data_IF_769706986469
#
_entry.id   IF_769706986469
#
_cell.length_a   1.000
_cell.length_b   1.000
_cell.length_c   1.000
_cell.angle_alpha   90.00
_cell.angle_beta   90.00
_cell.angle_gamma   90.00
#
_symmetry.space_group_name_H-M   'P 1'
#
loop_
_entity.id
_entity.type
_entity.pdbx_description
1 polymer ?
#
# COMPACT_ATOMS: atom_id res chain seq x y z
N UNK A 1 20.88 -61.17 0.21
CA UNK A 1 21.64 -59.83 -0.26
C UNK A 1 20.76 -59.07 -0.99
N UNK A 2 19.35 -59.41 -1.84
CA UNK A 2 18.61 -58.89 -2.75
C UNK A 2 17.90 -58.28 -1.76
N UNK A 3 17.34 -58.59 -0.64
CA UNK A 3 15.86 -57.84 0.37
C UNK A 3 17.23 -56.40 0.91
N UNK A 4 18.38 -57.02 1.43
CA UNK A 4 19.12 -55.81 2.34
C UNK A 4 19.48 -54.37 0.92
N UNK A 5 19.53 -54.78 -0.37
CA UNK A 5 19.58 -53.68 -1.35
C UNK A 5 18.19 -52.80 -1.42
N UNK A 6 17.43 -54.02 -1.66
CA UNK A 6 15.73 -52.84 -1.67
C UNK A 6 15.82 -52.01 -0.73
N UNK A 7 16.27 -52.44 0.67
CA UNK A 7 15.76 -51.65 1.79
C UNK A 7 16.59 -50.30 1.72
N UNK A 8 17.92 -50.92 1.40
CA UNK A 8 19.18 -49.52 1.42
C UNK A 8 18.09 -48.40 0.15
N UNK A 9 17.91 -48.96 -0.69
CA UNK A 9 17.38 -48.04 -1.74
C UNK A 9 15.85 -48.05 -1.31
N UNK A 10 14.84 -48.15 -0.59
CA UNK A 10 14.19 -47.19 -0.08
C UNK A 10 14.10 -46.27 0.91
N UNK A 11 15.02 -46.51 2.00
CA UNK A 11 15.69 -45.79 2.48
C UNK A 11 16.13 -44.40 2.15
N UNK A 12 16.99 -44.79 0.93
CA UNK A 12 17.74 -43.64 0.09
C UNK A 12 16.30 -42.83 -0.58
N UNK A 13 15.32 -43.37 -1.01
CA UNK A 13 14.41 -42.77 -1.20
C UNK A 13 13.70 -42.37 -0.71
N UNK A 14 13.72 -42.51 0.73
CA UNK A 14 12.62 -41.76 2.23
C UNK A 14 13.20 -40.40 2.15
N UNK A 15 14.44 -40.88 2.54
CA UNK A 15 15.20 -39.43 2.83
C UNK A 15 14.95 -38.73 1.77
N UNK A 16 15.60 -38.66 0.56
CA UNK A 16 15.46 -37.76 -0.25
C UNK A 16 14.21 -36.92 -1.04
N UNK A 17 12.94 -38.07 -0.48
CA UNK A 17 11.55 -37.57 -0.04
C UNK A 17 11.74 -36.58 0.96
N UNK A 18 12.15 -36.71 2.15
CA UNK A 18 12.51 -35.78 3.31
C UNK A 18 12.66 -34.36 3.40
N UNK A 19 14.40 -34.66 2.28
CA UNK A 19 14.49 -34.07 1.92
C UNK A 19 13.97 -32.82 0.65
N UNK A 20 13.68 -33.09 -0.15
CA UNK A 20 12.63 -32.57 -0.72
C UNK A 20 11.44 -31.60 -0.11
N UNK A 21 10.26 -32.03 0.77
CA UNK A 21 9.62 -31.76 2.09
C UNK A 21 10.56 -30.43 2.91
N UNK A 22 11.17 -30.54 3.29
CA UNK A 22 12.15 -29.03 3.80
C UNK A 22 12.67 -28.47 2.61
N UNK A 23 13.05 -28.57 1.40
CA UNK A 23 13.48 -27.79 0.72
C UNK A 23 11.76 -26.64 0.11
N UNK A 24 11.23 -27.64 0.13
CA UNK A 24 9.41 -27.11 -0.27
C UNK A 24 9.21 -26.17 1.24
N UNK A 25 9.12 -26.91 2.31
CA UNK A 25 8.88 -25.74 3.67
C UNK A 25 9.78 -24.66 3.58
N UNK A 26 10.77 -24.91 3.28
CA UNK A 26 12.32 -23.63 3.81
C UNK A 26 11.96 -22.75 2.39
N UNK A 27 11.11 -22.90 1.24
CA UNK A 27 10.75 -22.28 0.12
C UNK A 27 9.63 -21.57 0.78
N UNK A 28 8.63 -21.85 1.13
CA UNK A 28 7.35 -21.68 2.09
C UNK A 28 7.92 -20.36 3.08
N UNK A 29 8.53 -20.94 3.91
CA UNK A 29 8.89 -19.71 4.95
C UNK A 29 9.47 -18.70 4.04
N UNK A 30 10.45 -18.94 3.50
CA UNK A 30 11.01 -17.49 2.74
C UNK A 30 10.30 -16.43 2.39
N UNK A 31 9.13 -17.56 1.38
CA UNK A 31 8.22 -16.60 0.89
C UNK A 31 7.21 -15.39 1.65
N UNK A 32 6.82 -16.60 3.45
CA UNK A 32 6.00 -16.20 3.80
C UNK A 32 7.13 -14.99 4.94
N UNK A 33 8.20 -14.86 5.03
CA UNK A 33 8.94 -14.21 5.67
C UNK A 33 9.16 -12.80 4.86
N UNK A 34 9.16 -12.44 3.41
CA UNK A 34 9.07 -11.46 2.13
C UNK A 34 7.47 -10.81 2.21
N UNK A 35 6.42 -12.04 2.66
CA UNK A 35 5.16 -10.78 2.75
C UNK A 35 4.72 -10.16 3.98
N UNK A 36 5.71 -10.61 5.35
CA UNK A 36 4.88 -10.42 6.40
C UNK A 36 6.22 -8.77 6.55
N UNK A 37 7.68 -8.99 5.86
CA UNK A 37 7.69 -7.96 5.61
C UNK A 37 7.41 -6.54 5.14
N UNK A 38 7.06 -7.08 3.56
CA UNK A 38 5.97 -6.20 2.84
C UNK A 38 4.98 -5.76 3.90
N UNK A 39 4.05 -7.09 4.44
CA UNK A 39 3.11 -6.03 5.30
C UNK A 39 3.52 -5.29 6.48
N UNK A 40 4.17 -5.56 7.12
CA UNK A 40 4.84 -4.54 8.35
C UNK A 40 5.44 -2.92 7.45
N UNK A 41 5.80 -3.23 6.41
CA UNK A 41 5.92 -2.12 5.69
C UNK A 41 4.93 -1.45 5.32
N UNK A 42 3.99 -1.80 5.02
CA UNK A 42 2.48 -1.45 4.85
C UNK A 42 1.83 -0.69 6.38
N UNK A 43 1.79 -1.43 7.06
CA UNK A 43 1.42 -1.04 8.06
C UNK A 43 1.84 0.06 8.69
N UNK A 44 3.36 0.03 8.89
CA UNK A 44 4.24 1.27 9.13
C UNK A 44 3.60 2.60 8.79
N UNK A 45 3.45 2.49 6.96
CA UNK A 45 3.06 3.74 6.52
C UNK A 45 1.87 3.76 6.70
N UNK A 46 0.56 2.94 6.79
CA UNK A 46 -0.63 3.43 7.68
C UNK A 46 -1.18 4.37 8.83
N UNK A 47 -0.06 3.63 9.81
CA UNK A 47 0.33 4.38 11.37
C UNK A 47 1.25 5.51 11.33
N UNK A 48 1.87 5.74 10.37
CA UNK A 48 2.63 7.37 10.00
C UNK A 48 1.67 8.35 9.67
N UNK A 49 0.29 7.68 8.75
CA UNK A 49 -0.82 8.43 7.81
C UNK A 49 -1.42 8.82 9.15
N UNK A 50 -2.16 7.78 9.55
CA UNK A 50 -3.04 7.75 10.83
C UNK A 50 -2.32 8.91 12.14
N UNK A 51 -1.37 8.82 12.66
CA UNK A 51 -0.63 10.24 13.44
C UNK A 51 -0.28 11.14 12.77
N UNK A 52 -0.39 11.47 11.51
CA UNK A 52 -0.29 12.80 10.81
C UNK A 52 -1.33 13.43 11.25
N UNK A 53 -2.77 12.52 10.68
CA UNK A 53 -3.80 12.98 10.36
C UNK A 53 -4.83 13.42 12.06
N UNK A 54 -4.04 12.23 13.03
CA UNK A 54 -3.98 12.71 14.81
C UNK A 54 -4.22 13.79 14.75
N UNK A 55 -2.76 14.21 14.79
CA UNK A 55 -1.91 15.28 15.19
C UNK A 55 -2.82 16.72 14.47
N UNK A 56 -2.60 16.48 13.11
CA UNK A 56 -3.63 18.08 12.25
C UNK A 56 -5.29 18.00 13.02
N UNK A 57 -5.71 16.54 13.50
CA UNK A 57 -7.09 16.68 14.45
C UNK A 57 -7.15 17.47 15.50
N UNK A 58 -6.15 16.98 16.03
CA UNK A 58 -5.56 17.39 17.93
C UNK A 58 -5.48 19.05 17.64
N UNK A 59 -4.67 19.52 16.78
CA UNK A 59 -4.51 20.86 16.27
C UNK A 59 -5.70 21.52 16.69
N UNK A 60 -6.97 21.59 15.65
CA UNK A 60 -8.43 21.73 15.91
C UNK A 60 -9.00 21.52 17.06
N UNK A 61 -8.62 20.36 17.95
CA UNK A 61 -9.68 20.34 19.14
C UNK A 61 -9.01 21.23 20.20
N UNK A 62 -7.64 21.61 19.70
CA UNK A 62 -7.05 22.21 21.03
C UNK A 62 -7.26 24.31 20.80
N UNK A 63 -7.90 24.37 19.63
CA UNK A 63 -8.11 25.69 19.00
C UNK A 63 -9.38 26.34 19.62
N UNK A 64 -9.31 27.66 20.54
CA UNK A 64 -10.51 27.67 21.34
C UNK A 64 -11.69 28.34 20.71
N UNK A 65 -10.71 29.19 19.89
CA UNK A 65 -11.60 30.20 18.82
C UNK A 65 -10.80 30.69 17.47
N UNK A 66 -11.23 30.47 16.90
CA UNK A 66 -11.35 31.36 15.15
C UNK A 66 -10.01 32.08 14.91
N UNK A 67 -9.24 33.22 16.31
CA UNK A 67 -8.06 33.81 16.08
C UNK A 67 -7.24 33.01 16.91
N UNK A 68 -7.27 31.65 17.29
CA UNK A 68 -5.95 31.18 18.08
C UNK A 68 -4.47 30.93 16.67
N UNK A 69 -3.87 30.27 17.14
CA UNK A 69 -2.70 30.38 16.42
C UNK A 69 -2.99 29.30 15.88
N UNK A 70 -3.34 27.76 16.87
CA UNK A 70 -3.79 26.81 16.44
C UNK A 70 -4.82 26.28 15.33
N UNK A 71 -5.90 27.66 15.42
CA UNK A 71 -6.85 27.45 14.06
C UNK A 71 -6.22 28.15 13.09
N UNK A 72 -5.09 28.97 12.96
CA UNK A 72 -4.68 29.30 12.13
C UNK A 72 -3.99 28.01 11.12
N UNK A 73 -3.03 27.68 12.26
CA UNK A 73 -2.02 26.54 11.34
C UNK A 73 -2.87 25.53 10.91
N UNK A 74 -3.93 25.14 11.62
CA UNK A 74 -4.80 23.86 10.95
C UNK A 74 -5.58 24.61 9.50
N UNK A 75 -5.92 25.56 9.26
CA UNK A 75 -6.84 25.97 8.15
C UNK A 75 -5.94 26.60 7.22
N UNK A 76 -4.91 27.02 7.37
CA UNK A 76 -3.51 26.73 6.78
C UNK A 76 -3.50 25.43 5.94
N UNK A 77 -3.49 24.37 7.03
CA UNK A 77 -2.59 23.14 6.35
C UNK A 77 -4.51 22.53 5.98
N UNK A 78 -5.45 22.79 5.96
CA UNK A 78 -6.84 22.29 5.43
C UNK A 78 -6.91 23.16 4.12
N UNK A 79 -6.64 24.11 4.04
CA UNK A 79 -6.75 24.76 2.55
C UNK A 79 -6.05 24.02 1.47
N UNK A 80 -4.64 24.52 2.10
CA UNK A 80 -3.68 23.15 0.89
C UNK A 80 -3.82 21.98 0.71
N UNK A 81 -4.68 21.03 2.04
CA UNK A 81 -5.45 19.92 1.53
C UNK A 81 -6.46 19.96 0.52
N UNK A 82 -7.53 20.55 0.78
CA UNK A 82 -8.34 20.92 -0.23
C UNK A 82 -7.82 21.17 -1.36
N UNK A 83 -7.09 22.34 -1.57
CA UNK A 83 -6.74 22.47 -2.82
C UNK A 83 -5.88 21.96 -3.68
N UNK A 84 -4.80 20.67 -2.66
CA UNK A 84 -4.51 19.53 -3.43
C UNK A 84 -5.38 18.64 -3.93
N UNK A 85 -6.95 18.19 -3.20
CA UNK A 85 -7.41 17.21 -3.82
C UNK A 85 -8.13 17.03 -4.97
N UNK A 86 -8.21 19.04 -4.85
CA UNK A 86 -8.90 19.61 -6.19
C UNK A 86 -7.94 19.32 -7.51
N UNK A 87 -6.81 19.64 -7.16
CA UNK A 87 -5.68 19.63 -8.36
C UNK A 87 -5.51 17.88 -8.91
N UNK A 88 -5.78 16.69 -8.23
CA UNK A 88 -5.79 15.50 -8.39
C UNK A 88 -7.00 15.21 -9.26
N UNK A 89 -7.97 15.97 -8.79
CA UNK A 89 -9.15 15.68 -9.76
C UNK A 89 -9.62 15.95 -10.78
N UNK A 90 -8.70 17.53 -10.71
CA UNK A 90 -9.09 18.05 -12.72
C UNK A 90 -7.37 17.69 -13.18
N UNK A 91 -6.84 16.40 -12.85
CA UNK A 91 -5.43 15.87 -13.24
C UNK A 91 -4.51 16.62 -13.45
N UNK A 92 -4.24 17.76 -12.51
CA UNK A 92 -3.17 18.63 -11.95
C UNK A 92 -2.35 18.14 -11.40
N UNK A 93 -1.25 16.50 -11.40
CA UNK A 93 -0.79 15.69 -10.80
C UNK A 93 0.32 16.56 -10.43
N UNK A 94 0.76 16.64 -11.48
CA UNK A 94 2.31 17.80 -11.37
C UNK A 94 2.60 18.97 -10.02
N UNK A 95 0.99 19.42 -10.18
CA UNK A 95 0.89 20.75 -9.47
C UNK A 95 0.72 20.22 -8.28
N UNK A 96 -0.45 19.69 -8.05
CA UNK A 96 -0.61 18.55 -6.52
C UNK A 96 0.71 18.77 -5.70
N UNK A 97 1.52 17.96 -6.36
CA UNK A 97 2.48 17.52 -5.97
C UNK A 97 3.40 18.63 -5.30
N UNK A 98 3.55 19.30 -6.06
CA UNK A 98 4.34 20.21 -5.44
C UNK A 98 3.57 21.20 -4.59
N UNK A 99 2.50 21.42 -4.63
CA UNK A 99 1.85 22.08 -3.31
C UNK A 99 2.22 21.06 -2.45
N UNK A 100 1.66 19.57 -2.48
CA UNK A 100 1.69 18.49 -1.68
C UNK A 100 3.52 19.09 -0.24
N UNK A 101 4.53 18.94 -1.16
CA UNK A 101 5.79 18.99 -0.85
C UNK A 101 6.28 20.21 -0.56
N UNK A 102 6.06 21.39 -1.23
CA UNK A 102 5.93 22.36 -0.31
C UNK A 102 5.36 22.74 0.96
N UNK A 103 4.43 22.01 1.08
CA UNK A 103 3.26 22.71 2.28
C UNK A 103 3.28 21.22 3.24
N UNK A 104 4.67 20.20 3.57
CA UNK A 104 4.52 19.04 3.75
C UNK A 104 3.76 18.39 4.29
N UNK A 105 2.68 18.20 3.34
CA UNK A 105 1.00 17.30 3.50
C UNK A 105 0.82 16.10 2.80
N UNK A 106 1.50 15.86 2.74
CA UNK A 106 2.10 14.33 1.86
C UNK A 106 1.67 13.33 2.57
N UNK A 107 1.27 13.25 3.83
CA UNK A 107 0.76 11.89 5.39
C UNK A 107 -0.60 12.52 4.84
N UNK A 108 -1.13 13.61 4.54
CA UNK A 108 -2.78 13.72 5.03
C UNK A 108 -3.18 13.99 3.30
N UNK A 109 -2.69 13.51 2.33
CA UNK A 109 -3.03 13.16 0.98
C UNK A 109 -3.01 11.86 0.45
N UNK A 110 -3.89 10.77 0.07
CA UNK A 110 -3.97 10.22 -0.90
C UNK A 110 -3.32 9.80 -2.47
N UNK A 111 -2.27 10.78 -2.53
CA UNK A 111 -1.76 10.27 -3.87
C UNK A 111 -1.45 9.74 -4.89
N UNK A 112 -1.53 8.43 -4.33
CA UNK A 112 -1.61 7.09 -4.77
C UNK A 112 -2.56 6.75 -5.29
N UNK A 113 -3.77 7.11 -4.70
CA UNK A 113 -4.94 6.91 -5.12
C UNK A 113 -5.15 7.49 -6.31
N UNK A 114 -5.19 8.77 -6.30
CA UNK A 114 -5.30 9.25 -7.41
C UNK A 114 -4.58 9.03 -8.98
N UNK A 115 -3.10 8.75 -8.64
CA UNK A 115 -2.46 8.09 -9.68
C UNK A 115 -2.73 6.86 -10.40
N UNK A 116 -3.53 5.64 -9.60
CA UNK A 116 -3.64 4.59 -9.95
C UNK A 116 -5.35 5.02 -10.67
N UNK A 117 -6.25 5.86 -10.30
CA UNK A 117 -6.63 6.44 -10.82
C UNK A 117 -7.31 7.04 -12.42
N UNK A 118 -6.01 8.21 -12.10
CA UNK A 118 -5.71 8.57 -13.19
C UNK A 118 -4.96 7.59 -14.50
N UNK A 119 -4.03 6.95 -14.48
CA UNK A 119 -3.91 5.65 -14.62
C UNK A 119 -4.66 5.11 -15.61
N UNK A 120 -5.96 4.56 -14.63
CA UNK A 120 -6.98 3.64 -15.32
C UNK A 120 -7.57 4.42 -15.98
N UNK A 121 -8.30 5.71 -16.11
CA UNK A 121 -8.48 6.93 -16.89
C UNK A 121 -7.98 7.05 -18.04
N UNK A 122 -6.72 7.34 -18.43
CA UNK A 122 -6.07 7.43 -19.20
C UNK A 122 -5.96 6.45 -20.40
N UNK A 123 -5.73 4.94 -19.49
CA UNK A 123 -5.80 3.63 -20.29
C UNK A 123 -7.03 3.94 -21.24
N UNK A 124 -8.10 3.97 -20.13
CA UNK A 124 -9.27 3.86 -21.04
C UNK A 124 -9.27 5.19 -21.89
N UNK A 125 -9.11 6.49 -21.88
CA UNK A 125 -9.21 7.23 -23.14
C UNK A 125 -8.47 6.41 -24.65
N UNK A 126 -6.97 5.52 -24.24
CA UNK A 126 -6.38 5.08 -25.24
C UNK A 126 -7.32 3.83 -25.92
N UNK A 127 -8.66 3.46 -25.51
CA UNK A 127 -9.35 2.07 -26.10
C UNK A 127 -8.95 1.12 -25.20
N UNK A 128 -7.71 1.37 -23.76
CA UNK A 128 -7.28 0.08 -23.71
C UNK A 128 -7.65 -0.21 -22.24
N UNK A 129 -8.37 -1.32 -21.73
CA UNK A 129 -8.85 -2.03 -20.86
C UNK A 129 -8.09 -2.34 -19.91
N UNK A 130 -6.31 -2.71 -20.28
CA UNK A 130 -5.49 -3.52 -19.18
C UNK A 130 -5.46 -3.29 -17.90
N UNK A 131 -5.22 -1.82 -17.89
CA UNK A 131 -4.89 -1.61 -16.22
C UNK A 131 -6.01 -1.49 -15.74
N UNK A 132 -7.77 -1.21 -16.29
CA UNK A 132 -8.98 -1.06 -15.42
C UNK A 132 -8.78 -3.08 -14.57
N UNK A 133 -8.96 -3.94 -16.14
CA UNK A 133 -8.97 -5.33 -15.42
C UNK A 133 -8.23 -5.83 -14.92
N UNK A 134 -6.76 -5.21 -14.80
CA UNK A 134 -5.77 -5.37 -13.39
C UNK A 134 -6.07 -5.02 -12.67
N UNK A 135 -6.48 -4.07 -12.12
CA UNK A 135 -7.21 -3.58 -10.97
C UNK A 135 -8.47 -4.01 -10.12
N UNK A 136 -9.23 -4.76 -11.25
CA UNK A 136 -10.64 -4.96 -10.87
C UNK A 136 -10.49 -6.54 -10.43
N UNK A 137 -8.48 -7.30 -11.19
CA UNK A 137 -8.36 -8.40 -10.55
C UNK A 137 -7.60 -8.44 -9.25
N UNK A 138 -6.95 -7.51 -8.94
CA UNK A 138 -6.70 -7.08 -7.58
C UNK A 138 -7.27 -6.52 -6.27
N UNK A 139 -8.58 -6.13 -6.63
CA UNK A 139 -9.62 -5.58 -5.54
C UNK A 139 -10.60 -6.67 -5.87
N UNK A 140 -10.84 -7.92 -6.70
CA UNK A 140 -12.24 -8.12 -6.78
C UNK A 140 -12.66 -8.59 -5.53
N UNK A 141 -12.17 -9.32 -4.57
CA UNK A 141 -12.82 -9.59 -2.97
C UNK A 141 -13.53 -7.70 -2.51
N UNK A 142 -13.39 -6.89 -3.09
CA UNK A 142 -13.48 -5.98 -2.44
C UNK A 142 -15.14 -5.54 -3.04
N UNK A 143 -14.83 -6.00 -4.71
CA UNK A 143 -16.02 -5.70 -5.51
C UNK A 143 -16.89 -6.62 -5.82
N UNK A 144 -16.80 -7.84 -4.85
CA UNK A 144 -17.70 -9.03 -5.25
C UNK A 144 -19.32 -8.91 -3.99
N UNK A 145 -19.51 -7.22 -3.91
CA UNK A 145 -20.43 -6.74 -3.01
C UNK A 145 -21.21 -6.44 -3.61
#
# INVERSE_FOLDING_TARGET
>A
MKKLCREVQQSKADTAATIKVLDNMTKRLGQLKRKLTDIDREQQQVVERVDARLAHLDELCRADTFESAEWRRWSDVKVNRVLADYLLRENWHDTADKLVHAKHIEKLIDSSLFDQAQLIAHSLSEHSTAEALKWCNENKNGLRK
#
